data_IF_041354567192
#
_entry.id   IF_041354567192
#
_cell.length_a   1.000
_cell.length_b   1.000
_cell.length_c   1.000
_cell.angle_alpha   90.00
_cell.angle_beta   90.00
_cell.angle_gamma   90.00
#
_symmetry.space_group_name_H-M   'P 1'
#
loop_
_entity.id
_entity.type
_entity.pdbx_description
1 polymer ?
#
# COMPACT_ATOMS: atom_id res chain seq x y z
N UNK A 1 -5.70 -4.67 18.90
CA UNK A 1 -4.87 -4.81 18.79
C UNK A 1 -5.07 -6.39 18.15
N UNK A 2 -3.83 -6.50 17.29
CA UNK A 2 -3.81 -7.59 16.54
C UNK A 2 -3.16 -9.08 17.33
N UNK A 3 -4.12 -10.23 17.37
CA UNK A 3 -4.41 -11.27 18.15
C UNK A 3 -3.35 -11.78 17.77
N UNK A 4 -1.84 -11.37 17.73
CA UNK A 4 -1.01 -12.60 16.71
C UNK A 4 0.20 -13.33 18.21
N UNK A 5 -0.38 -13.04 19.51
CA UNK A 5 0.68 -13.46 20.67
C UNK A 5 -0.69 -14.17 21.50
N UNK A 6 -1.84 -14.12 20.83
CA UNK A 6 -3.20 -15.38 21.30
C UNK A 6 -2.69 -16.82 20.61
N UNK A 7 -2.55 -17.42 22.32
CA UNK A 7 -1.52 -19.01 21.80
C UNK A 7 -2.90 -19.89 21.60
N UNK A 8 -4.00 -19.84 21.16
CA UNK A 8 -5.38 -20.35 20.65
C UNK A 8 -5.30 -20.06 19.54
N UNK A 9 -4.64 -18.89 18.47
CA UNK A 9 -4.68 -18.31 17.14
C UNK A 9 -3.76 -19.68 16.29
N UNK A 10 -4.60 -19.92 15.23
CA UNK A 10 -3.95 -20.99 13.81
C UNK A 10 -2.44 -20.19 14.02
N UNK A 11 -1.82 -19.23 14.12
CA UNK A 11 -0.75 -18.29 13.69
C UNK A 11 0.33 -18.41 14.58
N UNK A 12 -0.20 -18.23 15.58
CA UNK A 12 1.13 -18.71 17.04
C UNK A 12 1.02 -20.78 17.23
N UNK A 13 0.16 -21.02 16.75
CA UNK A 13 0.29 -22.41 16.72
C UNK A 13 1.58 -22.68 15.65
N UNK A 14 1.03 -22.72 14.76
CA UNK A 14 2.09 -22.96 13.40
C UNK A 14 3.40 -21.93 13.98
N UNK A 15 3.41 -20.79 14.68
CA UNK A 15 4.90 -20.74 15.20
C UNK A 15 5.74 -22.18 15.85
N UNK A 16 5.12 -21.88 16.82
CA UNK A 16 5.51 -22.52 18.01
C UNK A 16 5.50 -24.34 17.20
N UNK A 17 5.43 -24.80 16.22
CA UNK A 17 5.71 -25.97 15.85
C UNK A 17 6.45 -25.83 14.87
N UNK A 18 7.00 -24.56 14.50
CA UNK A 18 8.62 -24.52 13.69
C UNK A 18 9.55 -23.80 14.55
N UNK A 19 8.99 -23.36 15.94
CA UNK A 19 10.11 -22.94 16.77
C UNK A 19 9.69 -23.16 18.43
N UNK A 20 10.15 -24.33 18.49
CA UNK A 20 9.91 -25.40 19.89
C UNK A 20 10.17 -24.81 21.01
N UNK A 21 11.34 -23.73 20.80
CA UNK A 21 11.60 -23.22 22.12
C UNK A 21 10.97 -21.78 22.08
N UNK A 22 10.67 -21.49 21.94
CA UNK A 22 9.77 -20.24 21.45
C UNK A 22 9.72 -19.05 22.67
N UNK A 23 9.32 -19.64 23.96
CA UNK A 23 9.00 -19.12 25.05
C UNK A 23 10.35 -18.66 26.23
N UNK A 24 11.63 -19.47 25.67
CA UNK A 24 12.89 -19.14 26.18
C UNK A 24 13.73 -18.66 25.60
N UNK A 25 12.92 -18.05 24.20
CA UNK A 25 13.45 -16.82 23.38
C UNK A 25 13.70 -15.51 24.08
N UNK A 26 14.86 -14.71 24.38
CA UNK A 26 14.58 -13.16 23.89
C UNK A 26 14.27 -12.21 22.81
N UNK A 27 13.67 -11.06 23.24
CA UNK A 27 13.24 -10.64 21.92
C UNK A 27 14.36 -10.88 20.35
N UNK A 28 15.33 -10.08 20.64
CA UNK A 28 15.96 -10.27 19.78
C UNK A 28 16.39 -11.86 18.92
N UNK A 29 16.22 -13.12 19.65
CA UNK A 29 16.41 -14.00 19.20
C UNK A 29 14.93 -14.78 18.54
N UNK A 30 13.81 -14.12 18.74
CA UNK A 30 12.65 -14.24 18.61
C UNK A 30 12.55 -13.96 17.05
N UNK A 31 12.79 -12.70 17.24
CA UNK A 31 12.91 -11.98 16.45
C UNK A 31 13.72 -12.31 14.51
N UNK A 32 14.69 -12.83 14.94
CA UNK A 32 15.72 -13.94 14.18
C UNK A 32 15.21 -15.24 13.79
N UNK A 33 14.28 -16.11 14.58
CA UNK A 33 14.04 -16.81 14.26
C UNK A 33 12.50 -16.98 13.80
N UNK A 34 11.67 -16.46 13.96
CA UNK A 34 10.42 -15.51 13.23
C UNK A 34 10.86 -15.28 11.58
N UNK A 35 12.14 -14.43 11.48
CA UNK A 35 12.01 -14.07 10.42
C UNK A 35 12.87 -15.02 9.94
N UNK A 36 13.89 -15.64 9.48
CA UNK A 36 14.41 -17.17 9.01
C UNK A 36 13.10 -17.99 8.69
N UNK A 37 11.75 -18.05 9.54
CA UNK A 37 10.80 -19.06 9.54
C UNK A 37 9.89 -18.45 7.85
N UNK A 38 9.69 -17.03 8.18
CA UNK A 38 9.07 -16.55 7.30
C UNK A 38 9.73 -16.42 5.63
N UNK A 39 11.11 -16.35 5.67
CA UNK A 39 12.03 -16.69 4.59
C UNK A 39 11.91 -17.72 4.11
N UNK A 40 11.82 -19.35 4.73
CA UNK A 40 12.04 -20.36 4.41
C UNK A 40 10.49 -20.16 3.78
N UNK A 41 9.46 -20.20 4.22
CA UNK A 41 7.67 -20.16 4.19
C UNK A 41 7.81 -19.38 2.29
N UNK A 42 8.06 -18.22 2.60
CA UNK A 42 8.34 -17.60 1.12
C UNK A 42 8.89 -18.11 0.19
N UNK A 43 9.85 -18.83 0.77
CA UNK A 43 10.93 -19.62 -0.80
C UNK A 43 10.32 -20.64 -1.02
N UNK A 44 9.18 -21.55 -0.23
CA UNK A 44 8.39 -22.58 -0.52
C UNK A 44 7.20 -22.41 -0.91
N UNK A 45 6.34 -21.00 -0.98
CA UNK A 45 5.14 -20.62 -1.17
C UNK A 45 5.18 -19.34 -2.37
N UNK A 46 6.12 -19.14 -3.43
CA UNK A 46 6.29 -18.05 -3.76
C UNK A 46 4.98 -16.95 -4.52
N UNK A 47 4.36 -18.04 -4.59
CA UNK A 47 2.14 -18.00 -5.23
C UNK A 47 1.51 -16.96 -4.40
N UNK A 48 1.96 -17.87 -2.84
CA UNK A 48 0.65 -17.09 -1.56
C UNK A 48 1.52 -15.78 -1.45
N UNK A 49 2.74 -15.34 -1.76
CA UNK A 49 3.40 -14.20 -1.44
C UNK A 49 2.88 -13.31 -2.37
N UNK A 50 2.98 -13.85 -3.76
CA UNK A 50 2.36 -12.88 -4.79
C UNK A 50 1.05 -12.59 -4.87
N UNK A 51 -0.04 -13.53 -4.10
CA UNK A 51 -1.00 -13.15 -3.47
C UNK A 51 -1.59 -12.08 -1.84
N UNK A 52 -0.41 -12.51 -1.74
CA UNK A 52 -0.13 -11.81 -0.25
C UNK A 52 0.04 -10.24 -0.65
N UNK A 53 1.03 -9.41 -1.54
CA UNK A 53 1.74 -8.34 -2.14
C UNK A 53 0.11 -7.94 -2.92
N UNK A 54 -0.32 -8.68 -3.42
CA UNK A 54 -1.79 -7.96 -4.38
C UNK A 54 -2.85 -7.70 -3.04
N UNK A 55 -3.08 -8.18 -2.22
CA UNK A 55 -3.97 -8.30 -0.83
C UNK A 55 -2.94 -6.71 -0.43
N UNK A 56 -2.22 -6.56 0.01
CA UNK A 56 -1.81 -5.64 0.46
C UNK A 56 -1.56 -4.02 -0.46
N UNK A 57 -1.64 -4.74 -1.67
CA UNK A 57 -1.03 -3.37 -2.69
C UNK A 57 -3.21 -2.73 -2.60
N UNK A 58 -3.91 -3.68 -2.63
CA UNK A 58 -5.27 -3.46 -2.73
C UNK A 58 -5.75 -2.73 -1.42
N UNK A 59 -4.91 -3.51 -0.37
CA UNK A 59 -5.48 -2.62 1.35
C UNK A 59 -4.87 -1.07 1.37
N UNK A 60 -3.46 -0.90 0.56
CA UNK A 60 -2.46 0.32 0.48
C UNK A 60 -3.54 1.32 -0.19
N UNK A 61 -3.74 1.21 -1.22
CA UNK A 61 -4.69 1.79 -2.02
C UNK A 61 -6.47 1.86 -1.42
N UNK A 62 -6.98 1.30 -0.88
CA UNK A 62 -8.24 1.53 -0.26
C UNK A 62 -8.16 2.62 0.09
N UNK A 63 -9.50 3.26 0.33
CA UNK A 63 -10.34 3.98 0.92
C UNK A 63 -10.48 4.00 2.31
N UNK A 64 -10.69 3.14 2.81
CA UNK A 64 -10.34 3.17 3.93
C UNK A 64 -9.89 3.25 4.92
N UNK A 65 -10.37 4.07 6.03
CA UNK A 65 -9.60 4.79 6.85
C UNK A 65 -9.41 3.73 8.23
N UNK A 66 -8.50 2.80 7.82
CA UNK A 66 -8.10 1.58 8.89
C UNK A 66 -7.60 2.24 10.21
N UNK A 67 -8.47 2.64 11.03
CA UNK A 67 -8.17 1.97 12.56
C UNK A 67 -7.67 1.02 13.20
N UNK A 68 -6.81 1.32 13.73
CA UNK A 68 -6.26 -0.52 14.00
C UNK A 68 -7.16 -1.36 15.38
N UNK A 69 -7.63 -0.39 15.66
CA UNK A 69 -8.79 -0.67 17.14
C UNK A 69 -10.05 -0.86 16.87
N UNK A 70 -10.78 -0.57 15.30
CA UNK A 70 -12.11 -0.61 14.91
C UNK A 70 -12.28 -1.49 13.93
N UNK A 71 -13.16 -2.74 14.42
CA UNK A 71 -13.31 -3.72 13.55
C UNK A 71 -14.06 -3.44 11.86
N UNK A 72 -14.59 -2.22 11.79
CA UNK A 72 -14.79 -1.40 10.67
C UNK A 72 -15.32 -0.25 10.67
N UNK A 73 -14.15 0.33 10.01
CA UNK A 73 -14.28 1.51 9.42
C UNK A 73 -14.78 2.01 8.61
N UNK A 74 -15.68 2.66 9.15
CA UNK A 74 -16.78 3.34 7.54
C UNK A 74 -15.76 3.63 6.68
N UNK A 75 -16.85 3.57 5.45
CA UNK A 75 -16.28 3.94 4.38
C UNK A 75 -16.75 5.46 4.11
N UNK A 76 -15.69 6.66 3.98
CA UNK A 76 -16.07 7.80 3.87
C UNK A 76 -16.40 8.57 2.64
N UNK A 77 -16.98 8.55 1.93
CA UNK A 77 -17.13 8.94 0.53
C UNK A 77 -16.40 10.10 -0.11
N UNK A 78 -16.42 11.18 0.39
CA UNK A 78 -15.00 11.81 0.21
C UNK A 78 -13.29 10.85 -0.36
N UNK A 79 -13.26 10.38 1.05
CA UNK A 79 -11.69 9.78 0.93
C UNK A 79 -11.95 8.48 -0.36
N UNK A 80 -12.99 7.83 -0.51
CA UNK A 80 -13.03 7.10 -2.13
C UNK A 80 -12.61 8.04 -3.09
N UNK A 81 -13.43 9.13 -2.98
CA UNK A 81 -13.14 9.96 -4.54
C UNK A 81 -12.33 10.28 -4.47
N UNK A 82 -11.47 10.96 -3.44
CA UNK A 82 -9.90 10.86 -3.43
C UNK A 82 -9.02 10.18 -3.69
N UNK A 83 -8.99 8.93 -4.19
CA UNK A 83 -8.24 7.73 -4.10
C UNK A 83 -8.97 7.22 -5.35
N UNK A 84 -9.91 7.27 -5.25
CA UNK A 84 -10.45 6.99 -7.32
C UNK A 84 -10.16 8.11 -7.97
N UNK A 85 -9.99 8.94 -7.71
CA UNK A 85 -9.48 10.68 -8.46
C UNK A 85 -7.63 10.12 -8.92
N UNK A 86 -7.15 9.90 -7.10
CA UNK A 86 -5.79 9.23 -7.72
C UNK A 86 -5.48 8.21 -8.39
N UNK A 87 -6.49 7.66 -8.46
CA UNK A 87 -5.53 6.46 -9.35
C UNK A 87 -5.76 6.56 -10.73
N UNK A 88 -7.09 6.95 -10.97
CA UNK A 88 -7.12 7.64 -12.00
C UNK A 88 -6.08 8.43 -13.04
N UNK A 89 -5.93 9.64 -12.17
CA UNK A 89 -4.98 10.59 -12.66
C UNK A 89 -3.41 9.91 -12.53
N UNK A 90 -3.15 8.94 -11.72
CA UNK A 90 -2.15 7.86 -12.35
C UNK A 90 -2.12 6.81 -13.63
N UNK A 91 -3.65 6.45 -13.83
CA UNK A 91 -3.49 5.91 -14.73
C UNK A 91 -3.26 6.80 -16.04
N UNK A 92 -3.78 7.43 -16.16
CA UNK A 92 -3.76 8.88 -17.11
C UNK A 92 -2.62 9.14 -17.47
N UNK A 93 -1.78 9.52 -16.47
CA UNK A 93 -0.31 10.08 -16.68
C UNK A 93 0.56 8.71 -17.41
N UNK A 94 0.68 7.63 -16.64
CA UNK A 94 1.18 6.34 -17.05
C UNK A 94 0.84 5.97 -18.59
N UNK A 95 -0.37 6.14 -18.84
CA UNK A 95 -0.95 5.51 -20.20
C UNK A 95 -0.77 6.55 -21.34
N UNK A 96 -0.42 8.40 -20.97
CA UNK A 96 -0.09 8.92 -21.76
C UNK A 96 -1.73 9.59 -22.50
N UNK A 97 -2.41 9.01 -21.99
CA UNK A 97 -3.93 9.44 -22.06
C UNK A 97 -4.14 11.33 -22.76
N UNK A 98 -4.72 11.37 -24.19
CA UNK A 98 -4.44 12.67 -24.52
C UNK A 98 -3.37 13.18 -24.47
N UNK A 99 -2.39 12.61 -24.70
CA UNK A 99 -0.89 13.43 -24.51
C UNK A 99 -0.78 13.99 -23.15
N UNK A 100 -1.34 13.49 -22.11
CA UNK A 100 -1.11 13.53 -20.38
C UNK A 100 0.14 12.98 -20.39
N UNK A 101 1.61 13.12 -20.28
CA UNK A 101 2.87 12.73 -19.76
C UNK A 101 3.05 12.95 -18.34
N UNK A 102 3.62 11.99 -18.09
CA UNK A 102 4.76 12.01 -16.72
C UNK A 102 5.87 12.61 -17.22
N UNK A 103 5.86 13.67 -16.25
CA UNK A 103 7.36 14.73 -15.86
C UNK A 103 8.09 14.52 -14.56
N UNK A 104 9.42 14.41 -15.17
CA UNK A 104 10.30 14.98 -13.58
C UNK A 104 9.45 15.47 -12.02
N UNK A 105 9.25 16.43 -11.99
CA UNK A 105 7.79 17.08 -10.97
C UNK A 105 6.86 15.77 -10.36
N UNK A 106 6.52 15.30 -11.14
CA UNK A 106 5.56 14.13 -11.10
C UNK A 106 5.96 12.70 -10.36
N UNK A 107 7.35 12.46 -10.63
CA UNK A 107 7.84 11.26 -10.07
C UNK A 107 8.42 11.62 -8.93
N UNK A 108 8.58 12.46 -8.63
CA UNK A 108 9.42 13.30 -7.44
C UNK A 108 8.32 13.09 -6.45
N UNK A 109 7.29 14.09 -6.82
CA UNK A 109 5.92 14.21 -5.89
C UNK A 109 5.34 12.79 -5.19
N UNK A 110 5.88 11.66 -6.69
CA UNK A 110 4.83 10.23 -6.16
C UNK A 110 6.14 9.27 -5.42
N UNK A 111 7.25 9.96 -5.44
CA UNK A 111 8.51 9.38 -4.21
C UNK A 111 7.75 8.90 -3.18
N UNK A 112 7.26 9.87 -2.03
CA UNK A 112 6.99 9.02 -1.13
C UNK A 112 5.42 8.36 -1.34
N UNK A 113 4.77 7.97 -2.44
CA UNK A 113 3.75 6.98 -2.60
C UNK A 113 4.56 5.43 -2.56
N UNK A 114 5.24 5.68 -3.56
CA UNK A 114 5.90 4.34 -4.01
C UNK A 114 6.60 4.46 -3.15
N UNK A 115 7.24 5.05 -2.29
CA UNK A 115 8.31 4.31 -0.57
C UNK A 115 7.61 3.67 0.23
N UNK A 116 6.48 4.19 0.48
CA UNK A 116 5.72 3.81 1.56
C UNK A 116 4.87 2.43 0.91
N UNK A 117 4.68 2.65 -0.39
CA UNK A 117 4.11 0.94 -0.55
C UNK A 117 4.75 -0.01 -0.82
N UNK A 118 6.09 0.71 -0.91
CA UNK A 118 7.26 -0.48 -0.97
C UNK A 118 7.12 -1.29 0.03
N UNK A 119 7.50 -0.10 1.11
CA UNK A 119 7.76 -0.85 2.50
C UNK A 119 6.73 -1.35 3.04
N UNK A 120 5.32 -1.31 2.97
CA UNK A 120 4.20 -1.98 3.01
C UNK A 120 4.12 -3.07 2.49
N UNK A 121 4.63 -3.42 0.78
CA UNK A 121 4.86 -4.69 0.32
C UNK A 121 5.89 -5.74 1.17
N UNK A 122 7.40 -5.18 2.02
CA UNK A 122 7.88 -5.85 2.65
C UNK A 122 7.63 -6.26 4.02
N UNK A 123 7.08 -5.12 4.77
CA UNK A 123 6.75 -5.29 6.09
C UNK A 123 5.30 -5.34 6.33
N UNK A 124 4.47 -5.98 7.00
CA UNK A 124 3.27 -5.35 7.30
C UNK A 124 2.93 -4.10 8.42
N UNK A 125 3.34 -2.98 7.46
CA UNK A 125 3.43 -1.74 7.89
C UNK A 125 1.92 -1.17 8.59
N UNK A 126 1.81 -1.06 9.75
CA UNK A 126 0.41 -0.14 10.36
C UNK A 126 0.52 0.99 9.58
N UNK A 127 -1.65 1.01 9.57
CA UNK A 127 -1.78 2.44 8.79
C UNK A 127 -1.28 3.61 8.64
N UNK A 128 -0.20 3.52 9.75
CA UNK A 128 0.04 5.51 10.21
C UNK A 128 1.33 5.31 9.36
N UNK A 129 1.99 4.85 8.24
CA UNK A 129 3.23 5.28 7.36
C UNK A 129 2.34 5.63 6.08
N UNK A 130 0.95 5.48 5.99
CA UNK A 130 0.32 5.61 4.45
C UNK A 130 -0.07 7.58 5.30
N UNK A 131 0.09 7.85 5.87
CA UNK A 131 0.09 9.35 6.21
C UNK A 131 1.42 10.19 5.70
N UNK A 132 2.55 9.54 5.50
CA UNK A 132 3.52 10.03 4.29
C UNK A 132 2.97 10.11 3.17
N UNK A 133 2.79 9.49 2.22
CA UNK A 133 1.80 8.83 1.17
C UNK A 133 0.21 10.02 0.87
N UNK A 134 -0.68 10.08 1.49
CA UNK A 134 -1.77 10.85 1.33
C UNK A 134 -1.92 12.58 1.00
N UNK A 135 -0.62 13.19 1.37
CA UNK A 135 -0.07 14.58 0.60
C UNK A 135 -0.34 14.39 -0.73
N UNK A 136 0.58 13.50 -1.32
CA UNK A 136 0.98 13.48 -2.67
C UNK A 136 -0.33 12.35 -3.65
N UNK A 137 -1.05 11.70 -3.03
CA UNK A 137 -1.99 11.57 -3.23
C UNK A 137 -3.42 12.37 -3.70
N UNK A 138 -3.15 13.05 -2.67
CA UNK A 138 -4.43 14.38 -2.55
C UNK A 138 -3.78 15.28 -4.00
N UNK A 139 -2.98 15.67 -3.78
CA UNK A 139 -2.13 16.97 -4.91
C UNK A 139 -2.11 16.54 -6.68
N UNK A 140 -1.79 15.15 -6.24
CA UNK A 140 -1.19 14.55 -7.93
C UNK A 140 -2.67 14.70 -9.09
N UNK A 141 -4.23 14.65 -8.39
CA UNK A 141 -4.89 14.85 -9.25
C UNK A 141 -5.18 16.18 -9.86
N UNK A 142 -5.26 17.17 -8.63
CA UNK A 142 -5.39 18.60 -8.96
C UNK A 142 -4.37 19.34 -10.26
N UNK A 143 -2.90 18.42 -10.35
CA UNK A 143 -2.00 19.00 -11.21
C UNK A 143 -2.54 17.85 -12.73
N UNK A 144 -2.74 16.99 -12.76
CA UNK A 144 -3.20 16.34 -13.66
C UNK A 144 -4.35 17.15 -14.36
N UNK A 145 -5.74 17.33 -13.44
CA UNK A 145 -6.69 18.15 -14.07
C UNK A 145 -6.42 19.38 -14.48
N UNK A 146 -5.51 20.24 -13.77
CA UNK A 146 -4.88 21.44 -14.62
C UNK A 146 -4.63 21.02 -16.11
N UNK A 147 -3.21 19.96 -15.88
CA UNK A 147 -2.61 19.82 -17.14
C UNK A 147 -3.74 19.34 -18.24
N UNK A 148 -4.97 18.41 -17.99
CA UNK A 148 -5.60 17.81 -18.55
C UNK A 148 -6.36 19.28 -19.34
N UNK A 149 -6.81 19.97 -18.75
CA UNK A 149 -8.01 21.37 -19.07
C UNK A 149 -6.53 22.11 -20.23
N UNK A 150 -5.43 22.33 -19.80
CA UNK A 150 -4.30 22.99 -20.68
C UNK A 150 -4.46 22.60 -21.94
N UNK A 151 -4.58 21.14 -22.34
CA UNK A 151 -4.35 20.43 -23.06
C UNK A 151 -6.07 20.82 -24.07
N UNK A 152 -7.01 20.24 -23.26
CA UNK A 152 -7.97 20.53 -24.00
C UNK A 152 -8.10 21.86 -24.74
N UNK A 153 -7.70 23.04 -23.99
CA UNK A 153 -7.74 24.41 -24.61
C UNK A 153 -6.48 24.81 -25.91
N UNK A 154 -5.51 23.86 -26.06
CA UNK A 154 -4.54 23.72 -27.01
C UNK A 154 -5.27 23.48 -28.09
N UNK A 155 -6.18 22.62 -28.79
CA UNK A 155 -6.54 21.78 -29.55
C UNK A 155 -7.77 22.83 -30.33
N UNK A 156 -7.13 23.48 -31.47
CA UNK A 156 -7.90 24.17 -32.19
C UNK A 156 -9.26 23.40 -32.88
N UNK A 157 -10.61 23.93 -32.47
CA UNK A 157 -11.12 23.02 -33.25
C UNK A 157 -11.13 23.93 -34.53
N UNK A 158 -10.35 22.91 -35.68
CA UNK A 158 -10.86 22.80 -37.04
C UNK A 158 -12.79 22.90 -37.41
N UNK A 159 -12.68 24.13 -37.78
CA UNK A 159 -14.25 24.39 -38.43
C UNK A 159 -14.26 24.16 -39.63
#
# INVERSE_FOLDING_TARGET
MFDWDDRTQPFDQFVRVHIPNLDALDQYQEGRARARLARQWVLAHPQQELQLWLRKTVLFFSPENFIADAPRTAYHPVTAVVHAAFLLSLLLGVTGFQGIRLHRPDVLLLTPVVAVWLLSLIFFVGYRWRYFAEPAMLMYPFIIGQRWLSTAKATPRLS
#
